data_IF_790115982553
#
_entry.id   IF_790115982553
#
_cell.length_a   1.000
_cell.length_b   1.000
_cell.length_c   1.000
_cell.angle_alpha   90.00
_cell.angle_beta   90.00
_cell.angle_gamma   90.00
#
_symmetry.space_group_name_H-M   'P 1'
#
loop_
_entity.id
_entity.type
_entity.pdbx_description
1 polymer ?
#
# COMPACT_ATOMS: atom_id res chain seq x y z
N UNK A 1 46.40 -14.88 22.81
CA UNK A 1 45.80 -13.99 22.43
C UNK A 1 44.60 -14.93 21.96
N UNK A 2 43.38 -14.88 22.72
CA UNK A 2 41.93 -15.14 22.10
C UNK A 2 41.66 -14.49 21.31
N UNK A 3 40.36 -15.21 20.16
CA UNK A 3 39.87 -14.51 19.68
C UNK A 3 38.51 -14.65 19.70
N UNK A 4 38.01 -13.42 19.49
CA UNK A 4 36.14 -13.08 20.15
C UNK A 4 35.35 -14.55 19.74
N UNK A 5 34.43 -14.95 20.29
CA UNK A 5 33.62 -15.99 19.44
C UNK A 5 32.60 -14.90 18.29
N UNK A 6 31.92 -15.62 17.40
CA UNK A 6 31.14 -15.43 16.32
C UNK A 6 30.20 -15.18 16.96
N UNK A 7 29.43 -14.03 17.14
CA UNK A 7 28.13 -14.01 17.38
C UNK A 7 27.19 -14.92 16.11
N UNK A 8 26.11 -15.64 16.71
CA UNK A 8 25.45 -16.05 16.48
C UNK A 8 24.60 -15.42 14.95
N UNK A 9 24.23 -15.70 13.92
CA UNK A 9 23.83 -14.60 12.59
C UNK A 9 22.26 -14.92 14.15
N UNK A 10 21.52 -13.89 14.05
CA UNK A 10 20.46 -14.05 14.12
C UNK A 10 19.40 -14.20 12.87
N UNK A 11 18.70 -15.98 13.10
CA UNK A 11 17.95 -16.45 12.05
C UNK A 11 16.43 -15.68 11.74
N UNK A 12 16.64 -15.37 10.96
CA UNK A 12 15.71 -14.12 10.50
C UNK A 12 13.98 -15.07 10.47
N UNK A 13 13.53 -14.78 11.72
CA UNK A 13 12.00 -15.26 11.90
C UNK A 13 11.36 -14.89 10.36
N UNK A 14 10.94 -15.92 9.67
CA UNK A 14 10.29 -15.45 8.14
C UNK A 14 8.39 -15.41 8.39
N UNK A 15 8.18 -13.87 8.69
CA UNK A 15 6.84 -14.16 9.39
C UNK A 15 6.06 -13.89 7.71
N UNK A 16 4.53 -14.54 7.24
CA UNK A 16 4.35 -14.82 6.36
C UNK A 16 2.76 -13.50 6.19
N UNK A 17 2.44 -13.71 5.08
CA UNK A 17 1.76 -12.41 4.67
C UNK A 17 0.42 -12.12 5.69
N UNK A 18 -0.34 -13.37 5.58
CA UNK A 18 -1.58 -13.33 6.70
C UNK A 18 -1.00 -12.53 8.03
N UNK A 19 -0.03 -13.49 8.49
CA UNK A 19 0.44 -13.16 10.06
C UNK A 19 0.84 -11.58 10.23
N UNK A 20 1.44 -11.51 9.04
CA UNK A 20 1.99 -9.80 8.93
C UNK A 20 0.81 -9.13 8.73
N UNK A 21 -0.39 -8.74 8.00
CA UNK A 21 -1.65 -8.72 7.97
C UNK A 21 -2.30 -8.40 9.85
N UNK A 22 -2.01 -9.75 10.67
CA UNK A 22 -2.78 -9.49 11.22
C UNK A 22 -2.08 -8.65 12.81
N UNK A 23 -0.70 -7.99 12.13
CA UNK A 23 0.15 -7.66 13.36
C UNK A 23 -0.25 -6.36 13.07
N UNK A 24 -0.57 -6.07 11.89
CA UNK A 24 -0.78 -4.48 11.50
C UNK A 24 -2.08 -4.13 11.94
N UNK A 25 -3.10 -5.07 11.76
CA UNK A 25 -4.39 -5.23 12.24
C UNK A 25 -4.52 -4.96 13.86
N UNK A 26 -3.39 -4.95 14.30
CA UNK A 26 -3.27 -4.70 16.19
C UNK A 26 -2.87 -3.54 16.16
N UNK A 27 -1.97 -3.28 15.60
CA UNK A 27 -1.43 -2.06 15.75
C UNK A 27 -1.98 -0.94 15.32
N UNK A 28 -3.29 -1.33 14.11
CA UNK A 28 -4.48 -0.11 13.63
C UNK A 28 -5.30 0.14 14.91
N UNK A 29 -6.21 -1.53 16.00
CA UNK A 29 -7.17 -1.37 16.75
C UNK A 29 -6.00 -0.93 17.98
N UNK A 30 -4.51 -1.04 18.15
CA UNK A 30 -3.78 -0.12 19.15
C UNK A 30 -3.87 1.32 19.17
N UNK A 31 -3.47 2.03 18.03
CA UNK A 31 -3.55 3.19 18.00
C UNK A 31 -5.05 4.00 17.66
N UNK A 32 -6.30 3.28 17.20
CA UNK A 32 -7.44 3.66 17.51
C UNK A 32 -8.43 3.73 18.68
N UNK A 33 -7.45 3.02 19.17
CA UNK A 33 -7.94 2.98 20.83
C UNK A 33 -7.85 4.35 21.68
N UNK A 34 -7.52 4.94 21.27
CA UNK A 34 -7.31 6.64 22.38
C UNK A 34 -6.40 6.62 23.23
N UNK A 35 -5.55 5.31 23.43
CA UNK A 35 -4.65 5.19 24.63
C UNK A 35 -3.45 6.47 24.17
N UNK A 36 -3.40 7.51 23.33
CA UNK A 36 -2.60 8.29 23.73
C UNK A 36 -2.98 9.57 23.13
N UNK A 37 -2.26 10.72 23.11
CA UNK A 37 -2.53 11.75 22.41
C UNK A 37 -2.57 11.44 20.89
N UNK A 38 -4.09 12.28 20.43
CA UNK A 38 -3.57 12.23 18.96
C UNK A 38 -2.75 12.76 17.95
N UNK A 39 -2.27 13.33 18.41
CA UNK A 39 -0.41 13.78 17.62
C UNK A 39 0.44 12.66 17.84
N UNK A 40 0.63 11.73 18.85
CA UNK A 40 1.24 10.98 19.02
C UNK A 40 0.73 9.56 18.61
N UNK A 41 -0.07 9.33 18.64
CA UNK A 41 -0.68 8.97 17.07
C UNK A 41 -1.00 8.73 16.08
N UNK A 42 -0.96 9.77 15.16
CA UNK A 42 -0.57 10.30 14.23
C UNK A 42 0.78 9.90 13.58
N UNK A 43 1.76 10.61 14.39
CA UNK A 43 3.45 10.24 14.00
C UNK A 43 3.55 8.23 14.21
N UNK A 44 3.43 7.78 15.10
CA UNK A 44 2.76 5.85 15.35
C UNK A 44 2.13 5.41 13.90
N UNK A 45 1.09 6.19 13.16
CA UNK A 45 0.83 5.69 12.27
C UNK A 45 1.34 5.84 11.39
N UNK A 46 1.72 6.85 10.82
CA UNK A 46 2.57 7.90 9.82
C UNK A 46 4.35 6.72 10.25
N UNK A 47 4.82 6.28 11.06
CA UNK A 47 5.82 5.25 11.35
C UNK A 47 5.32 4.27 11.04
N UNK A 48 4.25 3.79 11.25
CA UNK A 48 3.71 2.08 10.58
C UNK A 48 3.20 1.97 9.04
N UNK A 49 2.64 3.33 8.43
CA UNK A 49 2.41 3.37 7.15
C UNK A 49 3.52 3.22 6.06
N UNK A 50 3.97 3.68 6.59
CA UNK A 50 5.32 4.60 5.50
C UNK A 50 6.18 3.53 5.26
N UNK A 51 6.48 2.25 5.77
CA UNK A 51 7.33 1.34 4.80
C UNK A 51 6.51 0.67 3.38
N UNK A 52 4.40 0.17 3.73
CA UNK A 52 4.69 -0.32 2.94
C UNK A 52 3.86 1.06 1.25
N UNK A 53 3.68 2.37 2.52
CA UNK A 53 3.33 3.42 1.20
C UNK A 53 4.35 3.68 0.25
N UNK A 54 5.65 3.64 1.06
CA UNK A 54 7.12 4.09 0.43
C UNK A 54 7.14 2.58 -0.57
N UNK A 55 6.97 1.17 -0.41
CA UNK A 55 7.14 0.24 -1.50
C UNK A 55 6.17 0.37 -2.55
N UNK A 56 4.98 0.72 -2.16
CA UNK A 56 4.00 0.73 -3.19
C UNK A 56 4.21 1.99 -4.19
N UNK A 57 4.85 3.10 -3.90
CA UNK A 57 5.11 4.25 -4.61
C UNK A 57 6.53 4.04 -5.55
N UNK A 58 7.48 3.29 -4.66
CA UNK A 58 8.42 2.37 -5.56
C UNK A 58 7.83 1.53 -6.94
N UNK A 59 6.81 0.71 -6.58
CA UNK A 59 6.18 -0.25 -7.09
C UNK A 59 5.36 0.27 -8.21
N UNK A 60 4.95 1.65 -8.15
CA UNK A 60 4.12 2.19 -9.19
C UNK A 60 4.87 3.20 -9.96
N UNK A 61 6.42 3.55 -9.60
CA UNK A 61 7.03 4.36 -10.02
C UNK A 61 7.74 4.00 -11.28
N UNK A 62 8.70 2.08 -10.92
CA UNK A 62 8.86 1.65 -11.51
C UNK A 62 8.74 1.06 -12.89
N UNK A 63 6.90 0.87 -12.98
CA UNK A 63 6.00 0.24 -13.68
C UNK A 63 5.87 1.63 -15.21
N UNK A 64 5.78 3.01 -14.24
CA UNK A 64 5.75 4.15 -15.36
C UNK A 64 7.37 4.00 -16.44
N UNK A 65 8.39 3.94 -15.65
CA UNK A 65 9.83 3.78 -16.30
C UNK A 65 9.92 3.14 -17.35
N UNK A 66 8.77 1.42 -16.97
CA UNK A 66 9.50 0.45 -18.33
C UNK A 66 8.59 0.46 -19.58
N UNK A 67 7.15 1.73 -19.65
CA UNK A 67 6.93 2.15 -20.53
C UNK A 67 7.13 3.05 -21.72
N UNK A 68 8.03 3.99 -20.71
CA UNK A 68 8.68 5.19 -21.83
C UNK A 68 10.19 4.69 -22.71
N UNK A 69 10.61 3.37 -22.03
CA UNK A 69 11.58 3.15 -22.97
C UNK A 69 10.92 2.30 -24.52
N UNK A 70 10.25 1.94 -24.67
CA UNK A 70 10.11 1.22 -25.93
C UNK A 70 9.18 2.45 -27.14
N UNK A 71 9.05 3.22 -26.86
CA UNK A 71 8.73 4.19 -28.19
C UNK A 71 10.18 5.16 -28.91
N UNK A 72 11.04 4.46 -28.74
CA UNK A 72 12.04 5.37 -29.48
C UNK A 72 13.37 3.80 -30.01
N UNK A 73 13.41 4.27 -31.52
CA UNK A 73 13.95 3.48 -32.31
C UNK A 73 13.56 1.42 -32.84
N UNK A 74 12.99 2.08 -33.97
CA UNK A 74 12.70 1.11 -35.22
C UNK A 74 14.52 0.30 -35.16
N UNK A 75 14.08 -0.80 -35.42
CA UNK A 75 14.53 -2.30 -36.14
C UNK A 75 14.18 -3.41 -36.00
N UNK A 76 13.61 -4.01 -37.65
CA UNK A 76 13.38 -4.99 -37.33
C UNK A 76 13.85 -6.47 -37.88
N UNK A 77 14.74 -6.84 -37.85
CA UNK A 77 15.27 -8.18 -37.76
C UNK A 77 15.38 -9.14 -36.00
N UNK A 78 15.06 -9.88 -35.79
CA UNK A 78 15.29 -11.01 -34.79
C UNK A 78 13.65 -11.69 -35.01
N UNK A 79 13.68 -12.87 -35.43
CA UNK A 79 12.68 -13.91 -35.45
C UNK A 79 13.44 -15.28 -34.08
N UNK A 80 12.62 -15.44 -33.86
CA UNK A 80 12.93 -16.71 -32.73
C UNK A 80 13.44 -16.68 -31.40
N UNK A 81 12.64 -16.40 -30.50
CA UNK A 81 12.60 -16.15 -29.26
C UNK A 81 11.80 -15.51 -28.21
N UNK A 82 10.79 -15.27 -28.98
CA UNK A 82 9.07 -14.51 -27.85
C UNK A 82 8.78 -14.96 -26.99
N UNK A 83 8.54 -16.37 -26.17
CA UNK A 83 7.85 -16.71 -25.24
C UNK A 83 8.08 -16.83 -23.77
N UNK A 84 9.54 -17.18 -23.90
CA UNK A 84 10.28 -17.11 -22.70
C UNK A 84 10.15 -15.73 -21.87
N UNK A 85 10.32 -14.77 -22.83
CA UNK A 85 10.78 -13.39 -22.12
C UNK A 85 9.20 -12.55 -21.66
N UNK A 86 7.89 -13.00 -22.59
CA UNK A 86 6.73 -12.59 -22.38
C UNK A 86 6.35 -13.37 -21.06
N UNK A 87 6.51 -14.52 -20.72
CA UNK A 87 6.15 -14.86 -19.56
C UNK A 87 7.11 -14.66 -18.76
N UNK A 88 8.28 -14.51 -18.76
CA UNK A 88 9.18 -13.82 -17.12
C UNK A 88 8.70 -12.40 -16.99
N UNK A 89 8.37 -11.28 -18.18
CA UNK A 89 7.15 -10.02 -18.06
C UNK A 89 5.92 -10.46 -17.20
N UNK A 90 5.27 -11.15 -17.42
CA UNK A 90 4.18 -11.51 -17.00
C UNK A 90 4.40 -12.41 -15.93
N UNK A 91 5.13 -13.09 -15.42
CA UNK A 91 5.57 -13.29 -14.04
C UNK A 91 6.06 -11.92 -13.36
N UNK A 92 6.61 -11.23 -13.54
CA UNK A 92 7.19 -10.15 -12.89
C UNK A 92 6.18 -9.56 -12.36
N UNK A 93 5.12 -8.71 -13.47
CA UNK A 93 4.02 -8.12 -13.42
C UNK A 93 2.83 -9.03 -12.47
N UNK A 94 2.57 -10.30 -12.49
CA UNK A 94 1.91 -10.76 -11.14
C UNK A 94 2.50 -10.56 -9.90
N UNK A 95 3.89 -10.85 -9.59
CA UNK A 95 4.68 -10.55 -8.02
C UNK A 95 4.39 -9.23 -7.89
N UNK A 96 5.04 -8.25 -8.89
CA UNK A 96 4.27 -6.60 -8.25
C UNK A 96 3.10 -6.19 -7.93
N UNK A 97 1.87 -7.07 -8.63
CA UNK A 97 0.54 -6.48 -8.35
C UNK A 97 0.13 -7.48 -6.97
N UNK A 98 1.02 -8.77 -6.90
CA UNK A 98 0.59 -9.34 -5.36
C UNK A 98 1.41 -8.26 -4.18
N UNK A 99 2.30 -8.01 -4.24
CA UNK A 99 3.06 -6.69 -3.80
C UNK A 99 2.34 -5.65 -2.97
N UNK A 100 1.70 -5.17 -4.57
CA UNK A 100 0.66 -3.68 -4.39
C UNK A 100 -0.65 -3.90 -3.91
N UNK A 101 -1.28 -5.47 -4.17
CA UNK A 101 -2.59 -5.78 -2.96
C UNK A 101 -1.91 -5.72 -1.77
N UNK A 102 -0.96 -6.58 -1.73
CA UNK A 102 -0.38 -6.72 -0.11
C UNK A 102 -0.73 -5.18 0.46
N UNK A 103 0.36 -4.31 0.30
CA UNK A 103 0.32 -3.24 0.54
C UNK A 103 -0.70 -2.07 0.70
N UNK A 104 -1.55 -2.42 0.35
CA UNK A 104 -3.57 -1.69 -0.42
C UNK A 104 -4.20 -2.78 1.40
N UNK A 105 -4.07 -4.11 1.20
CA UNK A 105 -4.72 -4.71 2.58
C UNK A 105 -4.08 -4.18 3.95
N UNK A 106 -2.48 -3.97 4.03
CA UNK A 106 -2.14 -3.32 5.32
C UNK A 106 -2.99 -2.07 5.17
N UNK A 107 -2.93 -0.87 4.63
CA UNK A 107 -3.32 0.29 4.91
C UNK A 107 -5.40 -0.13 5.34
N UNK A 108 -5.73 -1.07 4.66
CA UNK A 108 -7.11 -0.83 5.27
C UNK A 108 -7.57 -1.97 6.23
N UNK A 109 -6.55 -2.81 6.90
CA UNK A 109 -6.59 -3.66 8.24
C UNK A 109 -6.36 -2.65 9.13
N UNK A 110 -5.14 -1.87 8.90
CA UNK A 110 -4.92 -0.84 9.86
C UNK A 110 -6.05 -0.03 10.38
N UNK A 111 -6.63 0.69 9.18
CA UNK A 111 -7.53 1.28 9.05
C UNK A 111 -8.99 0.78 10.19
N UNK A 112 -9.10 -0.39 10.37
CA UNK A 112 -10.22 -1.12 11.06
C UNK A 112 -10.23 -0.78 12.70
N UNK A 113 -8.76 0.36 13.40
CA UNK A 113 -9.08 0.58 14.37
C UNK A 113 -9.28 2.00 13.97
N UNK A 114 -9.49 2.50 13.29
CA UNK A 114 -9.99 4.22 13.57
C UNK A 114 -11.79 4.34 12.72
N UNK A 115 -12.23 4.50 13.67
CA UNK A 115 -13.98 4.02 13.12
C UNK A 115 -14.21 6.17 13.13
N UNK A 116 -14.79 6.80 12.68
CA UNK A 116 -15.50 7.90 12.54
C UNK A 116 -14.30 8.94 12.90
N UNK A 117 -13.36 9.21 12.22
CA UNK A 117 -12.12 10.37 12.40
C UNK A 117 -12.71 11.73 12.36
N UNK A 118 -14.27 11.63 11.26
CA UNK A 118 -14.51 12.80 11.08
C UNK A 118 -15.53 13.31 12.65
N UNK A 119 -15.84 12.64 13.12
CA UNK A 119 -16.41 12.62 14.61
C UNK A 119 -15.43 13.10 15.74
N UNK A 120 -14.12 12.69 15.58
CA UNK A 120 -13.15 13.09 16.46
C UNK A 120 -12.42 14.01 16.15
N UNK A 121 -12.81 14.44 14.65
CA UNK A 121 -11.44 16.10 14.46
C UNK A 121 -12.69 16.97 15.25
N UNK A 122 -13.66 16.82 15.16
CA UNK A 122 -14.75 17.79 15.76
C UNK A 122 -14.60 18.25 17.59
N UNK A 123 -13.93 17.13 17.74
CA UNK A 123 -14.23 17.31 19.45
C UNK A 123 -12.35 17.73 19.71
N UNK A 124 -11.00 17.39 19.31
CA UNK A 124 -10.31 17.37 19.24
C UNK A 124 -9.71 19.15 18.55
N UNK A 125 -9.66 20.04 19.04
CA UNK A 125 -9.01 21.54 18.50
C UNK A 125 -7.61 21.15 18.01
N UNK A 126 -7.38 19.78 18.10
CA UNK A 126 -5.93 19.55 17.46
C UNK A 126 -5.45 18.11 16.46
N UNK A 127 -4.88 18.75 15.68
CA UNK A 127 -4.33 17.53 14.35
C UNK A 127 -5.17 17.02 13.83
N UNK A 128 -5.19 17.14 12.50
CA UNK A 128 -5.80 16.12 11.67
C UNK A 128 -5.21 14.98 10.90
N UNK A 129 -4.01 14.89 11.90
CA UNK A 129 -2.86 14.11 11.17
C UNK A 129 -2.92 12.31 10.92
N UNK A 130 -4.14 11.50 11.42
CA UNK A 130 -4.56 10.52 11.25
C UNK A 130 -5.53 10.62 10.01
N UNK A 131 -5.91 11.83 9.69
CA UNK A 131 -7.01 11.74 8.57
C UNK A 131 -6.21 12.02 7.42
N UNK A 132 -4.90 13.02 7.73
CA UNK A 132 -3.64 13.32 6.57
C UNK A 132 -3.55 11.50 6.35
N UNK A 133 -2.83 11.09 7.41
CA UNK A 133 -2.28 9.90 6.75
C UNK A 133 -2.88 8.98 6.04
N UNK A 134 -4.55 8.85 6.42
CA UNK A 134 -5.32 7.78 5.16
C UNK A 134 -5.31 8.36 4.16
N UNK A 135 -5.24 9.62 3.84
CA UNK A 135 -5.69 10.33 2.96
C UNK A 135 -4.96 10.07 1.77
N UNK A 136 -3.84 10.63 2.11
CA UNK A 136 -2.39 10.33 1.51
C UNK A 136 -1.96 8.63 1.20
N UNK A 137 -2.65 7.66 2.17
CA UNK A 137 -2.55 6.50 1.74
C UNK A 137 -3.35 5.68 0.70
N UNK A 138 -4.17 6.12 0.83
CA UNK A 138 -5.80 5.66 -0.03
C UNK A 138 -5.50 6.43 -1.76
N UNK A 139 -4.70 7.84 -1.62
CA UNK A 139 -4.46 8.83 -2.99
C UNK A 139 -3.47 6.97 -3.32
N UNK A 140 -2.60 7.26 -3.07
CA UNK A 140 -1.39 5.90 -3.57
C UNK A 140 -1.96 4.50 -3.71
N UNK A 141 -2.78 4.55 -3.14
CA UNK A 141 -3.43 3.42 -3.58
C UNK A 141 -4.12 3.34 -4.92
N UNK A 142 -5.39 4.33 -4.48
CA UNK A 142 -5.50 4.37 -6.48
C UNK A 142 -4.90 4.62 -7.37
N UNK A 143 -3.85 6.10 -6.98
CA UNK A 143 -2.85 5.50 -7.82
C UNK A 143 -2.73 4.67 -8.48
N UNK A 144 -2.10 3.44 -7.76
CA UNK A 144 -1.86 2.16 -8.14
C UNK A 144 -2.65 1.29 -9.23
N UNK A 145 -3.72 1.91 -9.04
CA UNK A 145 -4.33 1.29 -10.50
C UNK A 145 -4.48 1.46 -11.76
N UNK A 146 -3.50 2.70 -12.16
CA UNK A 146 -3.30 3.31 -12.86
C UNK A 146 -2.24 1.51 -13.73
N UNK A 147 -1.26 1.38 -12.81
CA UNK A 147 0.16 0.44 -13.37
C UNK A 147 -0.52 -1.05 -12.93
N UNK A 148 -1.24 -0.94 -12.07
CA UNK A 148 -2.00 -2.64 -11.74
C UNK A 148 -3.26 -3.30 -12.12
N UNK A 149 -3.82 -2.06 -12.21
CA UNK A 149 -5.53 -2.09 -12.64
C UNK A 149 -5.75 -3.51 -13.79
N UNK A 150 -5.03 -4.03 -14.20
CA UNK A 150 -5.54 -5.43 -14.56
C UNK A 150 -5.13 -6.35 -13.75
N UNK A 151 -5.08 -6.37 -12.85
CA UNK A 151 -5.08 -7.34 -11.56
C UNK A 151 -6.09 -7.31 -11.12
N UNK A 152 -7.02 -8.53 -10.83
CA UNK A 152 -7.69 -9.07 -10.20
C UNK A 152 -8.28 -8.47 -9.19
N UNK A 153 -6.92 -8.93 -8.22
CA UNK A 153 -6.72 -8.83 -6.88
C UNK A 153 -6.20 -7.50 -6.00
N UNK A 154 -5.43 -7.02 -6.99
CA UNK A 154 -5.12 -5.22 -6.57
C UNK A 154 -6.68 -4.00 -6.45
N UNK A 155 -7.41 -4.94 -7.53
CA UNK A 155 -8.97 -4.22 -7.97
C UNK A 155 -9.51 -4.43 -6.81
N UNK A 156 -9.68 -5.97 -6.31
CA UNK A 156 -10.60 -6.17 -5.02
C UNK A 156 -9.93 -5.33 -3.95
N UNK A 157 -8.79 -5.42 -3.36
CA UNK A 157 -8.21 -5.11 -2.76
C UNK A 157 -8.61 -3.32 -1.88
N UNK A 158 -8.13 -2.93 -3.48
CA UNK A 158 -8.57 -0.92 -3.66
C UNK A 158 -9.97 -0.89 -3.11
N UNK A 159 -10.94 -1.82 -3.68
CA UNK A 159 -12.37 -1.50 -3.70
C UNK A 159 -12.65 -1.66 -2.04
N UNK A 160 -11.78 -2.78 -1.55
CA UNK A 160 -11.96 -3.27 0.07
C UNK A 160 -11.30 -1.99 1.11
N UNK A 161 -10.87 -1.30 0.71
CA UNK A 161 -9.45 0.18 0.80
C UNK A 161 -10.40 0.93 1.21
N UNK A 162 -11.50 1.49 -0.32
CA UNK A 162 -12.33 2.58 -0.16
C UNK A 162 -13.61 2.40 0.54
N UNK A 163 -14.05 0.90 0.90
CA UNK A 163 -14.99 0.65 1.39
C UNK A 163 -14.94 0.87 3.08
N UNK A 164 -13.77 0.69 3.51
CA UNK A 164 -13.52 0.76 4.79
C UNK A 164 -12.83 2.68 4.52
N UNK A 165 -12.47 2.77 4.09
CA UNK A 165 -12.08 4.87 3.93
C UNK A 165 -13.35 5.13 4.22
N UNK A 166 -14.68 4.95 3.17
CA UNK A 166 -15.84 5.56 3.67
C UNK A 166 -16.01 5.63 5.16
N UNK A 167 -15.91 4.15 5.84
CA UNK A 167 -16.22 4.82 7.33
C UNK A 167 -15.22 5.42 8.16
N UNK A 168 -13.98 5.20 7.73
CA UNK A 168 -12.77 5.88 8.35
C UNK A 168 -12.98 7.11 8.12
N UNK A 169 -13.48 8.17 6.90
CA UNK A 169 -12.93 9.33 6.56
C UNK A 169 -14.23 10.11 6.08
N UNK A 170 -15.45 9.15 5.73
CA UNK A 170 -16.86 9.84 5.73
C UNK A 170 -16.79 10.73 4.42
N UNK A 171 -17.31 11.96 4.45
CA UNK A 171 -17.50 12.68 3.23
C UNK A 171 -16.58 13.14 2.34
N UNK A 172 -15.64 13.04 2.98
CA UNK A 172 -14.43 13.40 2.24
C UNK A 172 -13.82 12.74 0.82
N UNK A 173 -14.27 11.62 0.91
CA UNK A 173 -13.86 10.00 0.17
C UNK A 173 -14.90 10.59 -1.33
N UNK A 174 -15.85 11.38 -1.34
CA UNK A 174 -16.47 11.73 -2.37
C UNK A 174 -15.26 12.62 -3.67
N UNK A 175 -14.10 13.49 -3.28
CA UNK A 175 -13.11 14.05 -3.99
C UNK A 175 -12.33 12.64 -4.57
N UNK A 176 -11.90 11.34 -4.11
CA UNK A 176 -11.68 10.40 -4.84
C UNK A 176 -12.14 9.35 -5.13
N UNK A 177 -13.61 9.30 -5.44
CA UNK A 177 -13.89 8.06 -6.13
C UNK A 177 -14.55 8.52 -7.96
N UNK A 178 -14.60 9.91 -7.95
CA UNK A 178 -14.46 10.26 -9.31
C UNK A 178 -13.69 9.94 -10.44
N UNK A 179 -12.02 10.13 -10.24
CA UNK A 179 -10.99 9.81 -10.86
C UNK A 179 -10.78 8.07 -10.65
N UNK A 180 -11.51 7.71 -9.82
CA UNK A 180 -11.30 5.94 -9.33
C UNK A 180 -11.80 5.23 -10.62
N UNK A 181 -13.56 5.59 -10.36
CA UNK A 181 -14.11 4.91 -11.03
C UNK A 181 -14.37 3.95 -12.11
N UNK A 182 -13.38 4.67 -13.20
CA UNK A 182 -13.33 3.85 -14.61
C UNK A 182 -11.98 2.75 -14.47
N UNK A 183 -11.35 2.94 -13.28
CA UNK A 183 -10.35 1.81 -13.30
C UNK A 183 -10.87 0.91 -12.14
N UNK A 184 -11.41 1.12 -11.47
CA UNK A 184 -12.30 -0.10 -10.60
C UNK A 184 -13.96 -1.19 -11.01
N UNK A 185 -14.20 -0.29 -12.15
CA UNK A 185 -15.15 -0.86 -13.39
C UNK A 185 -14.41 -1.95 -14.10
#
# INVERSE_FOLDING_TARGET
>A
AAQPNGAPNPSSVRVGFAEQLNLYEVCGLLLGANLAPSEQVGELLECVLKPPLDQLQQLCADSLAGTSATSSAVSPLVMSGTNASAAESEALFASRAELAAHCISVVAVVSKGFSNLSAATALSNGSGLPRAAFVHAMRLALASLQPFGRSADVRAKALMLLHRMVETLSEDLVAFLNPALPQLL
#
